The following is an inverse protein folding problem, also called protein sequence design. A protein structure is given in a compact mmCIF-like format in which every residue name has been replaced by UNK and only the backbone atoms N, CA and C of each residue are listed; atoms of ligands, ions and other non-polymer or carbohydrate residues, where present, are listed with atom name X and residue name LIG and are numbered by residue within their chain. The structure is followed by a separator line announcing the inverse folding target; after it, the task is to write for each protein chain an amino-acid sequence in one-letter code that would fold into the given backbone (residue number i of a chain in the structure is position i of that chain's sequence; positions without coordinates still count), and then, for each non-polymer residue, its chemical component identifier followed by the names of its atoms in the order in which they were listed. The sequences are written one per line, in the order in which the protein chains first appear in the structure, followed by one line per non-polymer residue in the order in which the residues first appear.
data_IF_081909843278
#
_entry.id   IF_081909843278
#
_cell.length_a   1.000
_cell.length_b   1.000
_cell.length_c   1.000
_cell.angle_alpha   90.00
_cell.angle_beta   90.00
_cell.angle_gamma   90.00
#
_symmetry.space_group_name_H-M   'P 1'
#
loop_
_entity.id
_entity.type
_entity.pdbx_description
1 polymer ?
#
# COMPACT_ATOMS: atom_id res chain seq x y z
N UNK A 1 -4.48 3.81 -14.51
CA UNK A 1 -3.63 5.03 -15.11
C UNK A 1 -4.87 5.68 -16.03
N UNK A 2 -5.26 5.17 -17.17
CA UNK A 2 -5.80 6.11 -18.00
C UNK A 2 -6.99 6.57 -18.08
N UNK A 3 -7.90 5.83 -17.07
CA UNK A 3 -9.62 5.91 -16.63
C UNK A 3 -9.11 7.88 -15.75
N UNK A 4 -8.11 7.41 -14.69
CA UNK A 4 -7.90 8.90 -14.13
C UNK A 4 -7.31 10.11 -15.21
N UNK A 5 -6.35 9.39 -16.21
CA UNK A 5 -5.68 10.53 -16.93
C UNK A 5 -6.78 11.32 -17.45
N UNK A 6 -7.64 10.50 -18.35
CA UNK A 6 -9.07 10.99 -19.12
C UNK A 6 -10.15 12.13 -18.38
N UNK A 7 -9.99 11.24 -16.80
CA UNK A 7 -10.80 12.14 -15.99
C UNK A 7 -10.29 14.19 -15.87
N UNK A 8 -8.88 13.78 -15.86
CA UNK A 8 -8.24 15.10 -15.58
C UNK A 8 -8.25 15.63 -16.87
N UNK A 9 -7.97 15.21 -18.09
CA UNK A 9 -7.63 16.17 -18.96
C UNK A 9 -9.71 16.45 -19.73
N UNK A 10 -10.56 15.54 -18.87
CA UNK A 10 -11.90 16.05 -18.96
C UNK A 10 -12.33 17.22 -18.11
N UNK A 11 -11.38 17.31 -17.02
CA UNK A 11 -11.23 18.84 -15.79
C UNK A 11 -10.66 19.82 -16.11
N UNK A 12 -9.85 19.42 -16.91
CA UNK A 12 -8.95 20.37 -18.17
C UNK A 12 -9.64 21.40 -19.21
N UNK A 13 -10.33 20.42 -20.24
CA UNK A 13 -11.32 21.26 -20.81
C UNK A 13 -12.48 21.74 -20.56
N UNK A 14 -13.23 21.24 -19.32
CA UNK A 14 -14.20 21.99 -18.23
C UNK A 14 -13.77 23.57 -17.96
N UNK A 15 -12.73 23.36 -17.49
CA UNK A 15 -12.34 24.60 -16.98
C UNK A 15 -11.72 25.43 -17.95
N UNK A 16 -11.31 25.27 -19.06
CA UNK A 16 -11.74 25.79 -20.55
C UNK A 16 -12.72 26.61 -20.91
N UNK A 17 -13.73 26.09 -20.98
CA UNK A 17 -14.88 26.36 -21.18
C UNK A 17 -15.90 27.10 -20.36
N UNK A 18 -15.70 26.67 -18.97
CA UNK A 18 -15.95 27.78 -18.02
C UNK A 18 -15.60 29.18 -18.44
N UNK A 19 -14.11 29.55 -18.53
CA UNK A 19 -13.34 30.08 -18.59
C UNK A 19 -14.02 31.41 -20.04
N UNK A 20 -14.32 30.37 -21.16
CA UNK A 20 -14.66 31.43 -22.29
C UNK A 20 -16.16 31.65 -22.10
N UNK A 21 -17.06 31.08 -21.25
CA UNK A 21 -18.34 31.05 -21.30
C UNK A 21 -18.48 32.55 -19.86
N UNK A 22 -17.46 32.46 -19.66
CA UNK A 22 -17.31 33.74 -18.37
C UNK A 22 -17.21 34.79 -19.45
N UNK A 23 -16.40 34.98 -19.69
CA UNK A 23 -15.79 36.27 -21.19
C UNK A 23 -16.96 36.36 -21.48
N UNK A 24 -17.82 35.55 -22.06
CA UNK A 24 -19.27 35.59 -23.31
C UNK A 24 -20.37 36.19 -22.15
N UNK A 25 -19.89 36.26 -21.47
CA UNK A 25 -21.41 36.40 -19.42
C UNK A 25 -20.50 37.76 -19.57
N UNK A 26 -19.55 38.04 -19.19
CA UNK A 26 -19.32 39.74 -19.06
C UNK A 26 -18.85 40.79 -20.03
N UNK A 27 -19.01 40.57 -20.92
CA UNK A 27 -19.30 41.05 -22.60
C UNK A 27 -21.08 41.45 -22.63
N UNK A 28 -21.66 40.29 -21.89
CA UNK A 28 -22.68 40.38 -21.93
C UNK A 28 -23.49 41.51 -21.28
N UNK A 29 -22.82 41.30 -19.88
CA UNK A 29 -23.08 43.22 -18.78
C UNK A 29 -22.85 43.87 -19.33
N UNK A 30 -21.15 44.10 -20.01
CA UNK A 30 -20.88 45.23 -20.52
C UNK A 30 -22.07 46.15 -21.79
N UNK A 31 -22.85 44.89 -21.95
CA UNK A 31 -23.43 45.52 -23.29
C UNK A 31 -25.38 45.97 -22.89
N UNK A 32 -25.11 44.98 -21.74
CA UNK A 32 -26.68 45.49 -20.74
C UNK A 32 -25.89 46.92 -20.11
N UNK A 33 -24.77 46.99 -19.67
CA UNK A 33 -24.59 48.48 -19.10
C UNK A 33 -24.67 49.99 -20.28
N UNK A 34 -24.41 49.09 -21.33
CA UNK A 34 -24.56 50.09 -22.68
C UNK A 34 -26.53 50.47 -22.85
N UNK A 35 -26.72 49.98 -23.10
CA UNK A 35 -28.19 49.55 -23.01
C UNK A 35 -28.98 50.40 -21.81
N UNK A 36 -28.35 49.94 -21.26
CA UNK A 36 -28.76 51.03 -19.65
C UNK A 36 -28.71 52.23 -19.59
N UNK A 37 -27.52 52.98 -20.09
CA UNK A 37 -27.16 54.36 -20.26
C UNK A 37 -27.88 54.81 -21.36
N UNK A 38 -28.56 53.74 -22.66
CA UNK A 38 -28.95 53.90 -23.83
C UNK A 38 -30.58 54.88 -23.05
N UNK A 39 -30.84 53.60 -22.25
CA UNK A 39 -32.43 53.75 -22.27
C UNK A 39 -32.73 54.75 -20.86
N UNK A 40 -31.54 55.23 -20.35
CA UNK A 40 -31.63 56.58 -19.58
C UNK A 40 -31.68 57.97 -20.21
N UNK A 41 -30.79 57.87 -21.35
CA UNK A 41 -31.05 59.12 -22.59
C UNK A 41 -32.24 59.14 -23.11
N UNK A 42 -32.91 58.17 -23.26
CA UNK A 42 -34.15 57.71 -24.41
C UNK A 42 -35.25 58.70 -23.31
N UNK A 43 -35.00 58.25 -21.59
CA UNK A 43 -36.07 58.62 -21.20
C UNK A 43 -36.15 59.86 -20.85
N UNK A 44 -34.86 60.64 -20.81
CA UNK A 44 -34.78 62.32 -20.43
C UNK A 44 -35.27 62.30 -21.77
N UNK A 45 -35.16 62.33 -23.23
CA UNK A 45 -36.04 63.18 -24.30
C UNK A 45 -37.53 62.69 -24.41
N UNK A 46 -37.59 61.76 -23.90
CA UNK A 46 -39.50 61.43 -23.10
C UNK A 46 -39.55 62.37 -22.74
N UNK A 47 -38.87 62.77 -21.34
CA UNK A 47 -39.13 64.41 -20.59
C UNK A 47 -39.35 65.05 -20.77
N UNK A 48 -38.37 65.48 -21.87
CA UNK A 48 -37.93 67.04 -22.45
C UNK A 48 -39.26 67.05 -23.51
N UNK A 49 -39.58 66.16 -24.46
CA UNK A 49 -40.75 66.24 -24.90
C UNK A 49 -42.06 66.19 -24.17
N UNK A 50 -42.16 65.60 -23.43
CA UNK A 50 -43.89 66.04 -22.50
C UNK A 50 -43.47 67.34 -22.06
N UNK A 51 -42.54 67.88 -21.87
CA UNK A 51 -42.16 69.64 -21.00
C UNK A 51 -42.66 70.24 -22.52
N UNK A 52 -42.00 69.95 -23.47
CA UNK A 52 -42.09 70.59 -24.72
C UNK A 52 -43.82 70.82 -25.27
N UNK A 53 -44.00 69.77 -25.02
CA UNK A 53 -45.74 69.26 -25.61
C UNK A 53 -46.82 69.98 -24.66
N UNK A 54 -46.42 70.16 -23.01
CA UNK A 54 -47.39 70.82 -22.40
C UNK A 54 -46.98 71.81 -22.93
N UNK A 55 -46.24 72.79 -23.10
CA UNK A 55 -45.69 74.42 -23.38
C UNK A 55 -46.41 74.26 -24.33
N UNK A 56 -46.07 74.07 -25.62
CA UNK A 56 -47.39 74.21 -27.16
C UNK A 56 -48.65 74.30 -26.90
N UNK A 57 -49.12 73.08 -26.27
CA UNK A 57 -51.02 72.98 -25.25
C UNK A 57 -51.08 74.05 -24.83
N UNK A 58 -50.29 74.81 -23.92
CA UNK A 58 -50.52 76.26 -23.17
C UNK A 58 -50.55 77.17 -24.09
N UNK A 59 -49.52 77.49 -25.03
CA UNK A 59 -49.62 78.29 -26.53
C UNK A 59 -50.43 78.47 -26.92
N UNK A 60 -50.83 77.15 -27.24
CA UNK A 60 -52.17 76.75 -28.59
C UNK A 60 -53.64 77.22 -27.51
N UNK A 61 -53.48 76.74 -26.38
CA UNK A 61 -54.51 77.78 -25.68
C UNK A 61 -54.73 78.89 -25.56
N UNK A 62 -53.38 79.89 -25.44
CA UNK A 62 -53.39 80.92 -25.35
C UNK A 62 -53.99 81.88 -26.86
N UNK A 63 -53.60 81.28 -27.55
CA UNK A 63 -54.10 81.64 -29.23
C UNK A 63 -55.59 81.43 -29.60
N UNK A 64 -56.43 80.99 -28.68
CA UNK A 64 -57.86 80.67 -28.82
C UNK A 64 -58.32 80.09 -29.82
N UNK A 65 -58.81 80.37 -30.46
CA UNK A 65 -59.71 79.76 -31.89
C UNK A 65 -58.79 79.36 -33.24
N UNK A 66 -57.59 80.06 -33.40
CA UNK A 66 -56.85 80.24 -33.88
C UNK A 66 -55.73 78.66 -33.67
N UNK A 67 -55.91 78.30 -32.18
CA UNK A 67 -54.60 77.45 -31.68
C UNK A 67 -55.41 76.15 -31.77
N UNK A 68 -56.89 75.86 -32.09
CA UNK A 68 -56.78 74.25 -31.33
C UNK A 68 -56.76 73.31 -32.40
N UNK A 69 -56.14 73.68 -33.21
CA UNK A 69 -55.55 72.76 -34.40
C UNK A 69 -53.60 71.99 -33.39
N UNK A 70 -53.01 73.29 -33.07
CA UNK A 70 -52.06 72.92 -32.41
C UNK A 70 -52.17 72.22 -31.38
N UNK A 71 -53.64 72.76 -30.17
CA UNK A 71 -53.78 72.18 -28.91
C UNK A 71 -54.08 70.11 -28.97
N UNK A 72 -54.56 70.56 -29.91
CA UNK A 72 -54.74 68.50 -30.45
C UNK A 72 -53.59 67.84 -30.54
N UNK A 73 -52.85 68.52 -31.11
CA UNK A 73 -51.15 68.07 -31.80
C UNK A 73 -50.59 68.22 -30.41
N UNK A 74 -50.76 68.97 -29.65
CA UNK A 74 -49.50 68.92 -28.47
C UNK A 74 -49.89 68.11 -27.29
N UNK A 75 -51.24 67.43 -26.89
CA UNK A 75 -52.02 67.07 -26.19
C UNK A 75 -51.68 65.47 -26.93
N UNK A 76 -51.34 65.32 -28.20
CA UNK A 76 -51.13 63.66 -28.66
C UNK A 76 -49.43 63.37 -28.66
N UNK A 77 -48.63 64.99 -29.01
CA UNK A 77 -47.06 64.70 -28.54
C UNK A 77 -47.18 64.03 -27.01
N UNK A 78 -47.78 64.63 -26.34
CA UNK A 78 -47.43 64.84 -24.45
C UNK A 78 -47.75 63.64 -24.39
N UNK A 79 -49.16 63.11 -25.13
CA UNK A 79 -49.81 61.13 -24.47
C UNK A 79 -48.69 60.46 -25.11
N UNK A 80 -47.46 60.59 -26.42
CA UNK A 80 -46.59 59.76 -27.07
C UNK A 80 -45.65 59.71 -26.32
N UNK A 81 -44.95 61.12 -25.48
CA UNK A 81 -44.36 61.49 -24.47
C UNK A 81 -44.11 60.24 -23.19
N UNK A 82 -45.55 60.65 -22.43
CA UNK A 82 -45.46 59.55 -21.79
C UNK A 82 -45.93 58.25 -21.67
N UNK A 83 -46.16 57.40 -22.91
CA UNK A 83 -45.93 56.44 -23.78
C UNK A 83 -44.44 55.77 -23.50
N UNK A 84 -43.50 56.97 -24.09
CA UNK A 84 -42.31 55.98 -24.20
C UNK A 84 -41.70 56.71 -22.88
N UNK A 85 -41.26 57.35 -22.10
CA UNK A 85 -41.23 57.18 -20.48
C UNK A 85 -41.79 56.09 -19.67
N UNK A 86 -42.80 55.45 -20.12
CA UNK A 86 -43.18 54.41 -19.14
C UNK A 86 -42.58 52.73 -20.32
N UNK A 87 -42.79 53.08 -21.22
CA UNK A 87 -41.85 51.60 -21.54
C UNK A 87 -40.28 52.12 -21.63
N UNK A 88 -39.75 53.27 -21.64
CA UNK A 88 -38.29 52.98 -21.44
C UNK A 88 -37.97 52.68 -19.86
N UNK A 89 -39.09 53.00 -18.79
CA UNK A 89 -38.91 52.26 -17.72
C UNK A 89 -39.09 50.83 -17.03
N UNK A 90 -39.78 50.34 -17.91
CA UNK A 90 -40.17 48.94 -18.22
C UNK A 90 -38.76 48.13 -18.64
N UNK A 91 -38.45 48.43 -19.81
CA UNK A 91 -37.12 48.02 -20.26
C UNK A 91 -35.82 48.18 -18.97
N UNK A 92 -35.50 49.38 -18.52
CA UNK A 92 -34.90 49.68 -17.20
C UNK A 92 -34.96 48.71 -16.39
N UNK A 93 -36.11 48.19 -16.22
CA UNK A 93 -36.11 47.28 -15.04
C UNK A 93 -35.93 45.86 -15.63
N UNK A 94 -35.79 45.52 -16.80
CA UNK A 94 -35.53 44.60 -17.62
C UNK A 94 -33.67 44.04 -17.47
N UNK A 95 -33.42 45.53 -17.99
CA UNK A 95 -31.92 45.44 -17.91
C UNK A 95 -31.29 45.51 -16.61
N UNK A 96 -31.95 46.08 -15.90
CA UNK A 96 -30.95 45.66 -14.50
C UNK A 96 -31.25 44.50 -13.93
N UNK A 97 -32.45 43.61 -14.24
CA UNK A 97 -32.28 42.28 -13.96
C UNK A 97 -31.57 40.87 -14.51
N UNK A 98 -31.39 41.93 -16.01
CA UNK A 98 -30.02 41.51 -16.94
C UNK A 98 -28.77 41.20 -16.29
N UNK A 99 -28.91 42.50 -15.79
CA UNK A 99 -27.08 42.93 -14.92
C UNK A 99 -26.69 42.05 -14.12
N UNK A 100 -27.94 42.21 -12.97
CA UNK A 100 -28.28 41.18 -11.77
C UNK A 100 -27.88 39.32 -12.29
N UNK A 101 -28.31 39.39 -13.13
CA UNK A 101 -28.19 37.62 -13.44
C UNK A 101 -26.72 37.32 -13.87
N UNK A 102 -26.44 38.28 -14.90
CA UNK A 102 -25.16 38.04 -15.50
C UNK A 102 -24.02 38.35 -14.77
N UNK A 103 -24.16 39.33 -13.05
CA UNK A 103 -23.40 38.71 -12.66
C UNK A 103 -23.63 37.90 -12.04
N UNK A 104 -24.72 37.01 -11.19
CA UNK A 104 -25.03 35.98 -10.42
C UNK A 104 -23.66 34.66 -11.09
N UNK A 105 -24.04 34.86 -12.64
CA UNK A 105 -23.81 34.07 -13.48
C UNK A 105 -21.99 33.69 -13.63
N UNK A 106 -21.57 34.60 -13.71
CA UNK A 106 -20.19 35.28 -13.60
C UNK A 106 -19.72 34.77 -11.72
N UNK A 107 -20.49 35.04 -10.66
CA UNK A 107 -19.52 34.48 -9.38
C UNK A 107 -20.30 32.79 -9.59
N UNK A 108 -21.14 32.07 -10.02
CA UNK A 108 -21.50 30.86 -10.14
C UNK A 108 -19.56 30.16 -10.98
N UNK A 109 -19.55 30.68 -12.15
CA UNK A 109 -18.73 30.67 -13.02
C UNK A 109 -17.26 30.64 -12.31
N UNK A 110 -16.95 31.92 -11.73
CA UNK A 110 -15.76 31.55 -10.59
C UNK A 110 -15.86 30.40 -10.14
N UNK A 111 -17.28 30.03 -9.07
CA UNK A 111 -16.94 28.75 -7.85
C UNK A 111 -17.11 27.51 -8.74
N UNK A 112 -17.96 27.91 -9.71
CA UNK A 112 -17.13 26.32 -10.20
C UNK A 112 -15.97 25.67 -11.28
N UNK A 113 -15.32 27.08 -11.52
CA UNK A 113 -13.86 26.86 -11.58
C UNK A 113 -12.90 26.11 -10.69
N UNK A 114 -13.42 27.09 -9.02
CA UNK A 114 -12.80 26.13 -8.14
C UNK A 114 -13.00 24.87 -7.60
N UNK A 115 -14.09 24.49 -7.98
CA UNK A 115 -15.01 22.92 -7.54
C UNK A 115 -14.04 22.35 -8.57
N UNK A 116 -13.82 22.42 -10.26
CA UNK A 116 -13.04 21.84 -11.20
C UNK A 116 -11.94 21.46 -10.58
N UNK A 117 -11.33 22.56 -10.40
CA UNK A 117 -9.60 22.21 -10.24
C UNK A 117 -9.83 21.30 -9.05
N UNK A 118 -10.42 21.62 -7.67
CA UNK A 118 -10.34 20.64 -6.55
C UNK A 118 -10.39 19.09 -7.07
N UNK A 119 -11.95 18.86 -8.15
CA UNK A 119 -11.89 17.71 -8.90
C UNK A 119 -10.51 17.12 -9.42
N UNK A 120 -10.01 17.98 -10.64
CA UNK A 120 -8.59 17.60 -11.11
C UNK A 120 -7.40 16.99 -9.71
N UNK A 121 -7.76 17.88 -8.61
CA UNK A 121 -6.58 17.46 -7.48
C UNK A 121 -7.01 16.55 -6.99
N UNK A 122 -8.16 15.97 -6.68
CA UNK A 122 -8.79 15.00 -5.98
C UNK A 122 -8.95 13.55 -6.99
N UNK A 123 -9.42 13.88 -8.16
CA UNK A 123 -8.48 12.90 -9.12
C UNK A 123 -6.78 12.25 -9.32
N UNK A 124 -6.24 13.26 -9.38
CA UNK A 124 -5.01 13.07 -9.39
C UNK A 124 -4.59 12.65 -8.13
N UNK A 125 -4.65 12.63 -6.88
CA UNK A 125 -4.67 11.84 -5.53
C UNK A 125 -4.96 10.67 -5.79
N UNK A 126 -6.14 10.50 -6.43
CA UNK A 126 -6.47 8.91 -6.40
C UNK A 126 -5.74 8.04 -7.93
N UNK A 127 -4.97 8.90 -8.36
CA UNK A 127 -4.32 8.01 -9.56
C UNK A 127 -3.22 7.51 -9.37
N UNK A 128 -2.14 8.58 -8.57
CA UNK A 128 -1.00 7.93 -7.29
C UNK A 128 -1.60 7.31 -6.15
N UNK A 129 -2.82 7.15 -5.17
CA UNK A 129 -3.20 5.92 -4.44
C UNK A 129 -3.16 4.11 -5.66
N UNK A 130 -4.26 4.52 -6.58
CA UNK A 130 -3.76 3.69 -7.67
C UNK A 130 -2.87 2.69 -7.76
N UNK A 131 -1.52 4.02 -8.81
CA UNK A 131 -0.30 3.70 -9.20
C UNK A 131 0.51 2.46 -7.99
N UNK A 132 0.26 3.09 -6.42
CA UNK A 132 0.90 2.26 -5.33
C UNK A 132 0.19 1.16 -5.29
N UNK A 133 -1.44 0.94 -5.57
CA UNK A 133 -2.12 -0.51 -5.63
C UNK A 133 -1.29 -1.43 -6.34
N UNK A 134 -1.43 -0.49 -7.71
CA UNK A 134 -0.50 -2.08 -8.79
C UNK A 134 1.01 -2.09 -8.44
N UNK A 135 1.53 -1.49 -8.41
CA UNK A 135 3.09 -1.48 -7.27
C UNK A 135 2.97 -2.69 -6.60
N UNK A 136 2.13 -2.22 -5.15
CA UNK A 136 2.51 -3.50 -4.27
C UNK A 136 1.40 -5.10 -4.82
N UNK A 137 0.87 -5.22 -5.84
CA UNK A 137 0.04 -6.28 -6.39
C UNK A 137 1.11 -6.97 -7.77
N UNK A 138 2.18 -6.22 -8.36
CA UNK A 138 2.93 -6.89 -8.96
C UNK A 138 4.27 -7.15 -7.59
N UNK A 139 4.67 -6.93 -6.63
CA UNK A 139 5.43 -7.38 -5.78
C UNK A 139 4.82 -8.93 -4.84
N UNK A 140 3.07 -8.41 -4.50
CA UNK A 140 2.90 -9.44 -4.49
C UNK A 140 3.06 -11.02 -5.12
N UNK A 141 2.47 -10.79 -6.74
CA UNK A 141 2.61 -11.58 -7.52
C UNK A 141 4.05 -12.42 -7.70
N UNK A 142 5.07 -11.46 -7.35
CA UNK A 142 6.49 -11.88 -7.36
C UNK A 142 6.47 -12.88 -6.28
N UNK A 143 6.29 -12.54 -5.07
CA UNK A 143 5.65 -13.25 -3.61
C UNK A 143 5.36 -14.39 -3.87
N UNK A 144 4.00 -14.46 -4.36
CA UNK A 144 4.09 -15.96 -4.77
C UNK A 144 4.60 -16.91 -5.52
N UNK A 145 4.96 -15.97 -6.85
CA UNK A 145 5.88 -17.10 -7.79
C UNK A 145 7.28 -17.93 -7.28
N UNK A 146 7.93 -16.53 -6.06
CA UNK A 146 8.97 -17.24 -5.05
C UNK A 146 8.32 -18.56 -4.14
N UNK A 147 7.64 -18.41 -3.38
CA UNK A 147 6.50 -19.54 -2.75
C UNK A 147 6.36 -20.93 -3.35
N UNK A 148 5.94 -20.48 -4.40
CA UNK A 148 5.75 -21.76 -5.42
C UNK A 148 6.98 -22.37 -5.73
N UNK A 149 8.27 -21.82 -5.96
CA UNK A 149 9.04 -22.18 -6.78
C UNK A 149 9.84 -22.95 -4.79
N UNK A 150 9.86 -22.14 -3.96
CA UNK A 150 10.07 -22.84 -2.64
C UNK A 150 9.43 -23.52 -2.20
N UNK A 151 7.94 -24.16 -2.85
CA UNK A 151 6.97 -25.41 -2.62
C UNK A 151 7.40 -26.62 -2.91
N UNK A 152 7.94 -26.49 -4.49
CA UNK A 152 8.52 -27.30 -5.29
C UNK A 152 9.34 -27.93 -4.77
N UNK A 153 10.66 -27.02 -4.81
CA UNK A 153 12.05 -27.64 -4.36
C UNK A 153 11.56 -28.21 -2.96
N UNK A 154 10.78 -27.83 -1.88
CA UNK A 154 10.21 -28.26 -0.37
C UNK A 154 9.71 -29.84 -0.76
N UNK A 155 8.88 -29.98 -1.81
CA UNK A 155 8.32 -31.59 -2.08
C UNK A 155 9.13 -32.47 -2.92
N UNK A 156 10.40 -32.02 -3.55
CA UNK A 156 11.40 -32.67 -4.20
C UNK A 156 12.36 -33.02 -2.78
N UNK A 157 12.76 -31.98 -1.84
CA UNK A 157 13.79 -32.60 -0.33
C UNK A 157 12.58 -33.63 0.41
N UNK A 158 11.66 -33.51 0.47
CA UNK A 158 10.49 -34.24 1.81
C UNK A 158 10.44 -36.02 0.61
N UNK A 159 10.67 -35.81 -1.05
CA UNK A 159 10.89 -36.93 -1.37
C UNK A 159 12.15 -37.74 -1.49
N UNK A 160 13.20 -36.55 -1.22
CA UNK A 160 14.32 -37.49 -0.61
C UNK A 160 14.61 -37.59 0.50
N UNK A 161 14.21 -37.41 1.69
CA UNK A 161 13.59 -37.84 2.60
C UNK A 161 12.85 -39.18 3.02
N UNK A 162 11.69 -39.37 2.11
CA UNK A 162 11.15 -40.53 2.10
C UNK A 162 11.77 -41.71 1.76
N UNK A 163 13.06 -41.54 0.36
CA UNK A 163 13.96 -42.11 -0.35
C UNK A 163 14.96 -42.56 0.86
N UNK A 164 15.15 -41.65 1.72
CA UNK A 164 16.04 -41.80 3.13
C UNK A 164 15.88 -43.08 4.28
N UNK A 165 14.73 -42.63 4.41
CA UNK A 165 13.80 -43.59 5.61
C UNK A 165 13.85 -44.67 5.20
N UNK A 166 13.29 -45.05 3.56
CA UNK A 166 13.38 -46.65 3.22
C UNK A 166 14.54 -47.06 3.23
N UNK A 167 15.66 -46.60 3.46
CA UNK A 167 17.07 -47.16 2.58
C UNK A 167 17.26 -47.43 4.18
N UNK A 168 17.34 -47.00 5.24
CA UNK A 168 17.25 -46.60 6.92
C UNK A 168 16.47 -48.05 7.49
N UNK A 169 14.96 -48.16 6.90
CA UNK A 169 14.25 -49.35 7.29
C UNK A 169 15.12 -50.46 6.86
N UNK A 170 15.56 -50.58 5.29
CA UNK A 170 16.67 -51.66 4.71
C UNK A 170 17.37 -52.04 5.86
N UNK A 171 18.36 -50.92 5.91
CA UNK A 171 19.75 -51.25 6.60
C UNK A 171 19.65 -51.61 8.10
N UNK A 172 18.14 -51.09 8.88
CA UNK A 172 17.55 -51.54 9.61
C UNK A 172 17.50 -53.00 10.64
N UNK A 173 16.87 -53.39 9.16
CA UNK A 173 16.34 -54.45 9.13
C UNK A 173 17.69 -55.43 9.10
N UNK A 174 18.16 -55.48 8.22
CA UNK A 174 19.61 -56.15 7.91
C UNK A 174 20.68 -56.02 8.96
N UNK A 175 20.55 -55.12 10.29
CA UNK A 175 21.70 -55.42 11.14
C UNK A 175 20.60 -55.90 12.32
N UNK A 176 19.43 -55.79 12.29
CA UNK A 176 18.56 -56.99 12.77
C UNK A 176 18.99 -58.15 12.65
N UNK A 177 18.77 -58.95 11.31
CA UNK A 177 19.35 -59.77 10.88
C UNK A 177 21.16 -60.51 11.03
N UNK A 178 21.61 -59.54 11.01
CA UNK A 178 23.16 -59.70 11.58
C UNK A 178 23.42 -60.09 12.69
N UNK A 179 22.35 -59.53 13.84
CA UNK A 179 22.81 -59.54 15.10
C UNK A 179 22.26 -60.23 15.55
N UNK A 180 21.46 -60.82 15.11
CA UNK A 180 20.74 -62.63 15.32
C UNK A 180 21.10 -63.95 15.19
N UNK A 181 22.52 -63.45 13.96
CA UNK A 181 23.27 -64.30 13.47
C UNK A 181 24.86 -64.32 14.26
N UNK A 182 25.08 -63.41 14.66
CA UNK A 182 26.42 -63.09 15.88
C UNK A 182 25.74 -63.70 16.92
N UNK A 183 24.41 -63.46 17.36
CA UNK A 183 24.05 -63.60 18.49
C UNK A 183 24.10 -65.75 18.55
N UNK A 184 23.70 -66.01 17.45
CA UNK A 184 23.61 -67.85 17.28
C UNK A 184 25.12 -68.29 17.09
N UNK A 185 26.13 -67.90 16.68
CA UNK A 185 27.60 -67.96 15.91
C UNK A 185 28.29 -67.78 17.59
N UNK A 186 27.52 -66.69 18.70
CA UNK A 186 28.41 -66.91 20.24
C UNK A 186 27.44 -67.94 21.13
N UNK A 187 26.40 -68.20 20.27
CA UNK A 187 25.80 -69.48 21.00
C UNK A 187 26.85 -70.51 20.93
N UNK A 188 27.11 -71.11 19.71
CA UNK A 188 27.86 -71.99 19.13
C UNK A 188 28.98 -71.97 19.51
N UNK A 189 29.66 -70.90 19.91
CA UNK A 189 30.84 -70.86 20.51
C UNK A 189 31.18 -70.96 22.03
N UNK A 190 30.03 -70.65 22.56
CA UNK A 190 29.84 -70.99 24.30
C UNK A 190 29.38 -72.56 23.93
N UNK A 191 29.24 -73.40 22.85
CA UNK A 191 28.54 -74.74 23.42
C UNK A 191 29.96 -75.44 22.91
N UNK A 192 30.71 -74.74 21.92
CA UNK A 192 32.22 -75.45 21.77
C UNK A 192 33.52 -75.68 22.69
N UNK A 193 32.94 -74.01 23.62
CA UNK A 193 33.94 -73.90 25.02
C UNK A 193 33.71 -74.59 25.89
N UNK A 194 32.24 -75.14 26.28
CA UNK A 194 31.96 -76.18 26.86
C UNK A 194 32.57 -77.27 26.85
N UNK A 195 32.25 -77.94 25.66
CA UNK A 195 32.66 -78.94 25.13
C UNK A 195 34.19 -79.29 25.13
N UNK A 196 35.29 -78.22 24.93
CA UNK A 196 36.54 -77.95 25.25
C UNK A 196 36.63 -78.51 26.57
N UNK A 197 36.13 -77.60 27.59
CA UNK A 197 36.38 -77.67 28.87
C UNK A 197 35.95 -79.02 29.36
N UNK A 198 34.59 -79.52 28.69
CA UNK A 198 34.43 -80.99 29.36
C UNK A 198 35.34 -82.32 29.07
N UNK A 199 36.09 -82.14 27.57
CA UNK A 199 36.97 -83.43 27.45
C UNK A 199 38.76 -83.11 27.57
N UNK A 200 38.82 -81.42 28.40
CA UNK A 200 39.50 -80.79 29.36
C UNK A 200 39.55 -81.94 30.52
N UNK A 201 38.73 -82.05 31.31
CA UNK A 201 37.58 -82.00 32.57
C UNK A 201 38.60 -83.68 32.95
N UNK A 202 38.52 -84.54 31.93
CA UNK A 202 39.03 -86.25 31.91
C UNK A 202 40.12 -86.16 32.09
N UNK A 203 41.38 -85.00 31.68
CA UNK A 203 42.47 -85.17 32.09
C UNK A 203 43.14 -84.56 33.71
N UNK A 204 42.45 -85.52 34.66
CA UNK A 204 42.91 -85.45 35.77
C UNK A 204 44.45 -85.90 36.21
N UNK A 205 45.39 -84.93 36.46
CA UNK A 205 46.83 -85.71 36.96
C UNK A 205 46.48 -87.11 38.04
N UNK A 206 47.20 -87.83 38.08
CA UNK A 206 46.96 -88.82 39.14
C UNK A 206 47.26 -88.78 40.42
N UNK A 207 46.52 -89.01 41.22
CA UNK A 207 46.58 -88.05 42.83
C UNK A 207 48.00 -88.68 43.30
N UNK A 208 48.61 -89.55 42.80
CA UNK A 208 50.16 -90.03 43.39
C UNK A 208 50.79 -87.96 43.06
N UNK A 209 50.74 -87.43 41.40
CA UNK A 209 51.06 -86.45 41.14
C UNK A 209 51.12 -85.24 42.19
N UNK A 210 49.75 -85.32 42.19
CA UNK A 210 48.89 -83.97 43.12
C UNK A 210 49.94 -84.33 44.76
N UNK A 211 49.05 -85.52 45.04
CA UNK A 211 50.59 -85.68 46.50
C UNK A 211 52.17 -85.36 46.42
N UNK A 212 52.27 -85.39 45.68
CA UNK A 212 54.11 -85.34 45.43
C UNK A 212 54.09 -84.22 45.04
N UNK A 213 53.19 -83.44 44.07
CA UNK A 213 53.54 -82.09 44.41
C UNK A 213 53.33 -81.25 45.92
N UNK A 214 52.39 -81.78 46.38
CA UNK A 214 51.89 -81.24 47.83
C UNK A 214 53.26 -81.50 49.00
N UNK A 215 54.20 -82.55 48.76
CA UNK A 215 54.91 -82.41 49.38
C UNK A 215 56.24 -82.22 49.48
N UNK A 216 56.03 -81.39 47.82
CA UNK A 216 57.76 -80.43 47.68
C UNK A 216 57.34 -78.88 48.13
N UNK A 217 55.82 -78.83 48.78
CA UNK A 217 55.38 -77.25 49.26
C UNK A 217 56.01 -77.27 50.55
N UNK A 218 56.26 -78.58 51.19
CA UNK A 218 56.66 -78.24 52.89
C UNK A 218 58.06 -77.69 52.95
N UNK A 219 58.63 -76.62 52.33
CA UNK A 219 59.97 -76.34 52.58
C UNK A 219 59.43 -74.62 52.75
N UNK A 220 60.39 -74.21 53.87
CA UNK A 220 59.88 -72.40 54.28
C UNK A 220 60.60 -71.46 53.54
N UNK A 221 59.79 -70.21 53.12
CA UNK A 221 60.32 -69.08 52.46
C UNK A 221 61.27 -68.33 52.12
N UNK A 222 61.53 -67.50 51.30
CA UNK A 222 62.22 -66.19 51.10
C UNK A 222 61.49 -65.58 50.11
N UNK A 223 60.52 -64.51 50.71
CA UNK A 223 60.63 -63.25 50.58
C UNK A 223 60.74 -62.41 49.04
N UNK A 224 59.49 -61.52 49.57
CA UNK A 224 59.26 -60.46 48.36
C UNK A 224 59.66 -59.91 47.28
N UNK A 225 58.80 -59.67 46.00
CA UNK A 225 58.55 -58.28 46.13
C UNK A 225 57.36 -57.96 45.13
N UNK A 226 56.65 -56.86 45.44
CA UNK A 226 55.39 -56.54 44.94
C UNK A 226 55.47 -55.65 44.14
N UNK A 227 54.79 -55.56 42.74
CA UNK A 227 54.60 -54.48 41.82
C UNK A 227 53.02 -54.24 42.06
N UNK A 228 52.48 -53.35 41.73
CA UNK A 228 51.13 -52.92 42.20
C UNK A 228 50.23 -52.74 40.97
N UNK A 229 49.03 -53.02 40.80
CA UNK A 229 48.09 -53.12 39.95
C UNK A 229 47.75 -52.11 39.04
N UNK A 230 47.47 -51.90 38.29
CA UNK A 230 47.07 -50.76 37.12
C UNK A 230 45.30 -50.90 36.64
N UNK A 231 45.04 -50.05 37.60
CA UNK A 231 43.11 -50.10 37.92
C UNK A 231 42.95 -49.74 36.88
N UNK A 232 41.75 -49.75 36.27
CA UNK A 232 40.70 -49.19 35.34
C UNK A 232 39.98 -47.89 36.17
N UNK A 233 39.76 -46.94 35.21
CA UNK A 233 39.11 -45.86 35.00
C UNK A 233 37.40 -45.78 35.05
N UNK A 234 37.40 -46.51 35.51
CA UNK A 234 35.69 -46.04 35.77
C UNK A 234 35.25 -44.68 36.96
N UNK A 235 35.03 -44.12 36.58
CA UNK A 235 33.84 -42.84 37.69
C UNK A 235 33.47 -41.97 36.45
N UNK A 236 32.43 -40.89 36.64
CA UNK A 236 32.42 -39.34 36.93
C UNK A 236 31.37 -38.94 35.97
N UNK A 237 30.36 -39.05 36.03
CA UNK A 237 29.11 -38.20 35.84
C UNK A 237 28.99 -37.17 37.22
N UNK A 238 29.12 -36.11 36.62
CA UNK A 238 29.03 -34.73 37.11
C UNK A 238 28.15 -33.79 36.08
N UNK A 239 27.20 -33.23 36.73
CA UNK A 239 25.66 -32.24 36.43
C UNK A 239 26.65 -30.52 36.28
N UNK A 240 25.68 -30.04 35.89
CA UNK A 240 25.57 -28.28 36.09
C UNK A 240 26.49 -27.48 36.97
N UNK A 241 26.33 -26.14 36.05
CA UNK A 241 25.68 -25.72 36.22
C UNK A 241 26.12 -24.36 35.00
N UNK A 242 25.17 -23.95 34.20
CA UNK A 242 24.69 -22.00 34.61
C UNK A 242 25.71 -21.16 35.06
N UNK A 243 25.69 -20.52 33.36
CA UNK A 243 26.31 -18.98 33.07
C UNK A 243 27.26 -17.80 33.97
N UNK A 244 27.75 -17.17 33.09
CA UNK A 244 28.15 -15.42 33.29
C UNK A 244 28.76 -14.77 32.48
N UNK A 245 28.14 -14.36 31.29
CA UNK A 245 27.96 -12.59 31.45
C UNK A 245 29.11 -11.87 30.71
N UNK A 246 29.16 -11.31 29.69
CA UNK A 246 29.43 -9.78 29.61
C UNK A 246 30.62 -9.61 30.12
N UNK A 247 31.47 -8.99 28.62
CA UNK A 247 32.50 -7.59 28.99
C UNK A 247 33.55 -7.70 27.41
N UNK A 248 33.33 -7.48 26.32
CA UNK A 248 33.75 -5.83 26.17
C UNK A 248 35.01 -5.32 25.54
N UNK A 249 35.78 -4.63 24.48
CA UNK A 249 36.26 -4.07 24.31
C UNK A 249 37.69 -5.37 23.26
N UNK A 250 37.88 -4.85 22.65
CA UNK A 250 38.70 -3.26 21.44
C UNK A 250 39.68 -3.82 20.45
N UNK A 251 39.13 -3.02 19.10
CA UNK A 251 40.03 -2.77 18.30
C UNK A 251 39.56 -2.81 17.14
N UNK A 252 38.80 -1.76 16.11
CA UNK A 252 39.69 -0.69 15.22
C UNK A 252 40.25 -1.01 14.00
N UNK A 253 39.58 -1.14 13.07
CA UNK A 253 40.73 -0.97 12.13
C UNK A 253 39.88 -0.18 11.00
N UNK A 254 40.31 1.35 10.77
CA UNK A 254 39.73 2.11 9.85
C UNK A 254 39.92 1.46 8.35
N UNK A 255 39.37 1.74 7.47
CA UNK A 255 39.90 2.74 6.09
C UNK A 255 38.64 3.13 5.05
N UNK A 256 37.96 4.76 4.62
CA UNK A 256 38.02 4.52 3.78
C UNK A 256 37.42 4.13 2.48
N UNK A 257 36.30 4.81 1.78
CA UNK A 257 36.13 5.68 1.60
C UNK A 257 35.14 5.74 -0.04
N UNK A 258 34.52 6.98 -0.23
CA UNK A 258 33.75 7.67 -1.54
C UNK A 258 32.45 6.94 -1.38
N UNK A 259 30.80 7.73 -1.92
CA UNK A 259 30.42 8.69 -2.18
C UNK A 259 30.20 8.57 -3.49
N UNK A 260 29.36 8.15 -3.96
CA UNK A 260 28.21 9.25 -4.71
C UNK A 260 27.20 8.99 -5.17
N UNK A 261 26.00 9.87 -4.88
CA UNK A 261 24.85 10.01 -5.90
C UNK A 261 23.89 8.66 -5.72
#
# INVERSE_FOLDING_TARGET
GDAVRRTIDGMNTIRETIQETSKRIKRLGESSQEIGNIVELINDIAEQTNILALNASIQASMAGDAGRGFAVVADEVQRLAERAANATKQIEVLVRTIQADTNEAVVSMERSTTDVVGGALLAENAGAALQEIEQVSNQIASLVQNISASSRQQTTAAQDIARNMQVLREISAQTAENSAATTNSIGKLAQLSAQLRKSVAGFRLPEAIVQAAQALRGQPKTTEREAPAAATPSAGSTSSTSSTSTGTGTGAQRQAGRLSA
#
